data_IF_922116750307
#
_entry.id   IF_922116750307
#
_cell.length_a   1.000
_cell.length_b   1.000
_cell.length_c   1.000
_cell.angle_alpha   90.00
_cell.angle_beta   90.00
_cell.angle_gamma   90.00
#
_symmetry.space_group_name_H-M   'P 1'
#
loop_
_entity.id
_entity.type
_entity.pdbx_description
1 polymer ?
#
# COMPACT_ATOMS: atom_id res chain seq x y z
N UNK A 1 -9.97 0.77 -0.93
CA UNK A 1 -9.16 0.88 -1.26
C UNK A 1 -7.52 0.94 -0.91
N UNK A 2 -8.17 1.95 0.26
CA UNK A 2 -6.25 1.95 0.68
C UNK A 2 -5.47 0.54 1.62
N UNK A 3 -7.00 -0.58 2.12
CA UNK A 3 -6.91 -1.89 2.40
C UNK A 3 -6.02 -2.62 1.50
N UNK A 4 -6.74 -2.50 0.19
CA UNK A 4 -5.80 -3.54 -0.70
C UNK A 4 -4.17 -3.03 -1.54
N UNK A 5 -4.10 -1.86 -0.91
CA UNK A 5 -2.81 -1.20 -1.24
C UNK A 5 -1.51 -2.01 0.00
N UNK A 6 -2.15 -2.99 0.81
CA UNK A 6 -1.40 -3.37 2.00
C UNK A 6 -0.70 -4.30 1.31
N UNK A 7 1.03 -4.38 2.13
CA UNK A 7 2.17 -5.15 1.24
C UNK A 7 2.94 -5.72 2.75
N UNK A 8 3.06 -7.31 2.43
CA UNK A 8 3.67 -8.42 3.13
C UNK A 8 5.06 -7.42 3.20
N UNK A 9 5.52 -6.87 4.38
CA UNK A 9 6.98 -6.60 4.93
C UNK A 9 7.45 -7.81 5.56
N UNK A 10 9.16 -8.28 5.31
CA UNK A 10 9.62 -9.10 6.11
C UNK A 10 10.99 -8.53 7.19
N UNK A 11 11.31 -9.09 8.28
CA UNK A 11 12.09 -9.18 8.48
C UNK A 11 13.08 -9.98 8.36
N UNK A 12 14.65 -9.89 7.99
CA UNK A 12 15.31 -11.42 8.24
C UNK A 12 16.12 -11.51 9.79
N UNK A 13 16.39 -12.82 10.36
CA UNK A 13 16.75 -13.02 11.63
C UNK A 13 18.02 -14.11 11.94
N UNK A 14 18.28 -14.40 10.52
CA UNK A 14 19.44 -15.18 10.63
C UNK A 14 20.58 -14.98 10.66
N UNK A 15 22.32 -16.27 11.08
CA UNK A 15 23.40 -16.02 11.18
C UNK A 15 23.69 -14.70 9.72
N UNK A 16 25.02 -14.19 9.95
CA UNK A 16 25.40 -12.98 8.86
C UNK A 16 24.05 -12.36 7.96
N UNK A 17 23.01 -12.19 8.83
CA UNK A 17 21.56 -11.34 7.93
C UNK A 17 20.96 -12.52 7.27
N UNK A 18 21.45 -13.68 7.40
CA UNK A 18 20.47 -14.94 6.40
C UNK A 18 18.85 -14.78 6.48
N UNK A 19 18.27 -15.48 5.85
CA UNK A 19 16.31 -15.31 5.60
C UNK A 19 15.84 -16.45 6.18
N UNK A 20 16.80 -17.23 6.93
CA UNK A 20 16.19 -18.76 7.53
C UNK A 20 15.23 -18.82 8.29
N UNK A 21 15.22 -17.87 9.35
CA UNK A 21 14.45 -17.21 9.80
C UNK A 21 14.01 -15.67 9.76
N UNK A 22 12.50 -15.47 9.43
CA UNK A 22 11.93 -14.13 8.90
C UNK A 22 10.67 -14.21 9.73
N UNK A 23 10.56 -12.66 10.37
CA UNK A 23 9.27 -12.47 10.59
C UNK A 23 8.44 -11.32 9.32
N UNK A 24 7.67 -11.79 9.56
CA UNK A 24 6.39 -10.86 8.28
C UNK A 24 5.16 -10.22 8.74
N UNK A 25 5.10 -9.16 8.27
CA UNK A 25 3.71 -8.24 8.67
C UNK A 25 3.16 -7.64 8.02
N UNK A 26 1.82 -7.04 7.87
CA UNK A 26 1.74 -6.24 6.48
C UNK A 26 1.13 -5.27 6.76
N UNK A 27 1.82 -4.42 6.47
CA UNK A 27 1.82 -2.29 6.46
C UNK A 27 1.49 -2.24 4.79
N UNK A 28 1.07 -0.50 5.77
CA UNK A 28 0.81 -0.01 4.21
C UNK A 28 2.01 0.80 3.63
N UNK A 29 2.01 1.04 2.47
CA UNK A 29 3.28 1.63 1.52
C UNK A 29 3.53 2.31 2.41
N UNK A 30 4.56 3.52 2.03
CA UNK A 30 4.85 4.92 2.07
C UNK A 30 3.73 5.98 1.71
N UNK A 31 3.12 6.54 2.60
CA UNK A 31 2.29 7.43 2.42
C UNK A 31 1.80 7.92 1.30
N UNK A 32 3.12 8.68 0.60
CA UNK A 32 3.35 9.01 -0.99
C UNK A 32 2.61 8.56 -2.12
N UNK A 33 3.21 7.03 -1.43
CA UNK A 33 2.16 6.16 -2.78
C UNK A 33 0.85 6.02 -2.35
N UNK A 34 0.31 5.42 -1.80
CA UNK A 34 -0.99 5.62 -1.47
C UNK A 34 -1.81 6.91 -1.49
N UNK A 35 -0.96 8.09 -1.57
CA UNK A 35 -1.55 9.84 -2.20
C UNK A 35 -1.60 9.38 -3.60
N UNK A 36 -0.66 9.10 -4.17
CA UNK A 36 -0.73 8.89 -5.54
C UNK A 36 -1.72 8.49 -5.98
N UNK A 37 -2.07 6.97 -5.61
CA UNK A 37 -3.25 6.31 -5.96
C UNK A 37 -4.40 6.75 -5.87
N UNK A 38 -4.66 7.65 -4.88
CA UNK A 38 -5.88 8.32 -5.08
C UNK A 38 -6.04 9.75 -5.35
N UNK A 39 -4.96 10.00 -6.00
CA UNK A 39 -5.00 11.35 -6.66
C UNK A 39 -4.94 10.75 -7.96
N UNK A 40 -4.89 10.21 -8.59
CA UNK A 40 -4.54 9.49 -9.84
C UNK A 40 -6.34 9.02 -10.50
N UNK A 41 -7.14 8.61 -9.06
CA UNK A 41 -8.05 8.58 -8.86
C UNK A 41 -8.99 9.34 -9.11
N UNK A 42 -8.83 10.44 -8.29
CA UNK A 42 -9.30 11.61 -8.25
C UNK A 42 -9.46 12.39 -9.70
N UNK A 43 -8.78 12.45 -10.33
CA UNK A 43 -8.14 13.36 -11.10
C UNK A 43 -8.64 12.31 -12.70
N UNK A 44 -8.94 10.95 -12.39
CA UNK A 44 -9.69 10.38 -13.48
C UNK A 44 -11.11 10.03 -13.00
N UNK A 45 -11.73 10.89 -12.08
CA UNK A 45 -13.03 10.82 -11.59
C UNK A 45 -14.16 11.28 -12.55
N UNK A 46 -15.19 10.22 -12.74
CA UNK A 46 -16.53 11.28 -13.87
C UNK A 46 -17.32 12.08 -12.80
N UNK A 47 -16.99 13.41 -13.37
CA UNK A 47 -18.46 14.55 -12.19
C UNK A 47 -19.69 13.73 -12.60
N UNK A 48 -20.17 13.43 -11.71
CA UNK A 48 -21.80 12.91 -11.38
C UNK A 48 -22.90 14.55 -11.28
N UNK A 49 -23.59 14.89 -12.18
CA UNK A 49 -24.56 16.17 -11.39
C UNK A 49 -25.99 15.28 -11.02
N UNK A 50 -26.57 15.88 -10.49
CA UNK A 50 -27.69 15.56 -9.80
C UNK A 50 -28.45 15.93 -10.78
N UNK A 51 -29.61 15.14 -11.61
CA UNK A 51 -31.06 15.71 -11.81
C UNK A 51 -31.18 16.51 -10.92
N UNK A 52 -31.84 17.66 -11.18
CA UNK A 52 -33.46 18.60 -10.42
C UNK A 52 -34.59 17.75 -10.13
#
# INVERSE_FOLDING_TARGET
HVQTEMRQECKCHGMSGSCAVKTCWMRLPNFRSVGDSLKDRFDGASRVMLPN
#
